data_IF_502899043256
#
_entry.id   IF_502899043256
#
_cell.length_a   1.000
_cell.length_b   1.000
_cell.length_c   1.000
_cell.angle_alpha   90.00
_cell.angle_beta   90.00
_cell.angle_gamma   90.00
#
_symmetry.space_group_name_H-M   'P 1'
#
loop_
_entity.id
_entity.type
_entity.pdbx_description
1 polymer ?
#
# COMPACT_ATOMS: atom_id res chain seq x y z
N UNK A 1 19.11 34.07 -0.60
CA UNK A 1 18.12 34.56 0.43
C UNK A 1 18.39 35.99 0.70
N UNK A 2 17.52 37.16 0.77
CA UNK A 2 17.30 38.36 1.41
C UNK A 2 17.82 38.22 2.78
N UNK A 3 18.72 38.73 3.57
CA UNK A 3 18.47 38.93 4.98
C UNK A 3 17.46 39.44 5.63
N UNK A 4 16.20 40.11 5.43
CA UNK A 4 15.12 40.28 5.73
C UNK A 4 14.33 38.80 5.65
N UNK A 5 13.91 37.98 4.33
CA UNK A 5 13.66 37.01 4.59
C UNK A 5 14.43 35.79 5.89
N UNK A 6 15.63 35.62 5.69
CA UNK A 6 16.32 34.90 6.99
C UNK A 6 15.72 35.05 8.18
N UNK A 7 15.60 36.54 8.22
CA UNK A 7 15.52 36.57 9.83
C UNK A 7 13.90 36.31 10.34
N UNK A 8 12.87 36.67 9.08
CA UNK A 8 11.64 36.03 9.17
C UNK A 8 11.71 34.35 9.94
N UNK A 9 12.33 33.87 9.00
CA UNK A 9 12.36 32.10 8.95
C UNK A 9 12.89 31.89 10.52
N UNK A 10 14.25 32.70 10.55
CA UNK A 10 14.81 32.47 12.15
C UNK A 10 13.95 33.12 13.33
N UNK A 11 12.83 33.35 12.88
CA UNK A 11 12.17 33.98 14.56
C UNK A 11 11.13 32.55 14.98
N UNK A 12 11.17 32.66 16.27
CA UNK A 12 10.67 31.61 17.02
C UNK A 12 9.23 31.00 16.30
N UNK A 13 8.19 30.30 16.12
CA UNK A 13 6.74 29.77 16.32
C UNK A 13 5.94 30.43 17.22
N UNK A 14 5.68 30.99 16.79
CA UNK A 14 4.03 31.35 17.82
C UNK A 14 3.49 30.23 18.10
N UNK A 15 2.42 30.73 19.63
CA UNK A 15 1.53 29.30 20.02
C UNK A 15 0.58 29.00 19.01
N UNK A 16 -0.33 29.58 18.52
CA UNK A 16 -1.10 29.69 17.35
C UNK A 16 -0.12 28.77 16.49
N UNK A 17 0.96 29.07 15.59
CA UNK A 17 1.53 27.84 14.92
C UNK A 17 1.74 26.79 15.35
N UNK A 18 2.63 26.56 16.71
CA UNK A 18 2.48 25.80 17.05
C UNK A 18 1.20 24.62 17.33
N UNK A 19 0.35 25.07 17.70
CA UNK A 19 -1.03 24.30 17.71
C UNK A 19 -1.65 24.12 16.61
N UNK A 20 -1.27 25.42 15.42
CA UNK A 20 -1.52 24.51 14.35
C UNK A 20 -1.17 23.09 13.57
N UNK A 21 0.57 23.14 13.05
CA UNK A 21 1.20 22.60 13.05
C UNK A 21 0.78 20.76 14.11
N UNK A 22 0.83 21.19 15.01
CA UNK A 22 0.35 19.76 15.46
C UNK A 22 -0.82 19.61 15.56
N UNK A 23 -2.23 20.21 15.54
CA UNK A 23 -3.10 20.03 15.02
C UNK A 23 -3.22 19.53 13.73
N UNK A 24 -2.54 19.83 12.69
CA UNK A 24 -2.60 19.50 11.48
C UNK A 24 -1.63 17.86 11.31
N UNK A 25 -0.82 17.71 11.91
CA UNK A 25 0.32 16.49 12.10
C UNK A 25 -0.01 15.63 13.00
N UNK A 26 -1.20 15.75 13.50
CA UNK A 26 -1.71 14.82 14.51
C UNK A 26 -1.18 13.23 14.08
N UNK A 27 -2.01 12.84 12.95
CA UNK A 27 -1.87 11.89 12.28
C UNK A 27 0.07 11.58 12.66
N UNK A 28 0.77 12.17 12.54
CA UNK A 28 2.14 11.27 12.48
C UNK A 28 2.48 10.34 13.36
N UNK A 29 2.01 10.49 14.40
CA UNK A 29 2.89 9.57 15.26
C UNK A 29 2.02 8.11 15.05
N UNK A 30 0.99 8.06 14.21
CA UNK A 30 0.26 6.73 14.28
C UNK A 30 0.99 5.92 13.01
N UNK A 31 1.16 4.41 13.57
CA UNK A 31 1.67 3.45 13.32
C UNK A 31 1.39 3.46 11.78
N UNK A 32 -0.36 3.21 11.43
CA UNK A 32 -0.28 3.17 9.96
C UNK A 32 -0.09 4.15 8.95
N UNK A 33 -0.35 5.36 9.08
CA UNK A 33 0.12 6.21 8.51
C UNK A 33 1.33 6.51 7.94
N UNK A 34 2.52 6.02 9.36
CA UNK A 34 4.02 6.15 8.94
C UNK A 34 4.07 4.71 7.94
N UNK A 35 3.73 3.79 8.29
CA UNK A 35 3.69 2.68 7.59
C UNK A 35 3.40 2.45 6.20
N UNK A 36 1.88 3.30 5.52
CA UNK A 36 2.22 3.91 4.60
C UNK A 36 2.83 4.56 4.18
N UNK A 37 3.42 5.58 4.65
CA UNK A 37 4.55 6.55 3.73
C UNK A 37 5.85 5.90 3.44
N UNK A 38 6.18 4.82 4.84
CA UNK A 38 7.57 3.87 4.55
C UNK A 38 7.20 2.98 3.24
N UNK A 39 6.09 1.79 3.23
CA UNK A 39 5.55 1.14 2.03
C UNK A 39 5.92 2.20 1.15
N UNK A 40 5.18 3.00 0.34
CA UNK A 40 5.37 3.64 -0.47
C UNK A 40 6.57 4.31 -1.08
N UNK A 41 7.34 3.84 0.18
CA UNK A 41 9.00 4.48 -0.41
C UNK A 41 9.67 3.38 -0.73
N UNK A 42 9.37 2.07 -0.12
CA UNK A 42 10.17 0.92 -0.47
C UNK A 42 9.76 0.85 -1.58
N UNK A 43 8.48 0.83 -2.26
CA UNK A 43 7.71 0.24 -3.12
C UNK A 43 8.54 1.11 -4.40
N UNK A 44 8.61 2.23 -4.56
CA UNK A 44 9.33 3.64 -5.09
C UNK A 44 11.01 3.08 -5.66
N UNK A 45 11.72 2.37 -4.37
CA UNK A 45 13.04 2.41 -4.27
C UNK A 45 12.72 0.69 -5.32
N UNK A 46 12.26 -0.11 -5.22
CA UNK A 46 11.67 -1.14 -5.69
C UNK A 46 11.57 -0.95 -7.36
N UNK A 47 10.71 -0.11 -7.53
CA UNK A 47 10.40 0.56 -9.15
C UNK A 47 11.74 0.64 -9.13
N UNK A 48 12.30 1.61 -9.13
CA UNK A 48 13.71 2.03 -9.29
C UNK A 48 14.92 1.65 -9.40
N UNK A 49 14.88 0.35 -8.93
CA UNK A 49 15.90 -0.59 -8.78
C UNK A 49 15.28 -2.14 -10.14
N UNK A 50 14.26 -1.89 -10.46
CA UNK A 50 13.89 -3.13 -10.64
C UNK A 50 14.10 -3.03 -12.26
N UNK A 51 14.70 -3.99 -13.01
CA UNK A 51 15.40 -3.96 -14.63
C UNK A 51 14.28 -3.60 -15.42
N UNK A 52 14.63 -2.63 -16.77
CA UNK A 52 13.51 -2.28 -17.29
C UNK A 52 13.97 -3.74 -18.70
N UNK A 53 12.98 -3.99 -19.40
CA UNK A 53 11.70 -4.52 -18.95
C UNK A 53 11.73 -5.10 -17.91
N UNK A 54 10.38 -4.75 -17.20
CA UNK A 54 9.67 -5.55 -15.56
C UNK A 54 10.00 -6.82 -15.79
N UNK A 55 10.58 -7.37 -15.30
CA UNK A 55 10.46 -9.00 -15.05
C UNK A 55 9.28 -9.97 -15.26
N UNK A 56 9.43 -10.62 -16.10
CA UNK A 56 7.60 -11.81 -16.14
C UNK A 56 6.62 -11.60 -14.93
N UNK A 57 7.44 -12.15 -14.24
CA UNK A 57 7.03 -12.42 -12.55
C UNK A 57 6.15 -11.31 -11.76
N UNK A 58 6.64 -10.23 -12.48
CA UNK A 58 6.31 -8.69 -11.21
C UNK A 58 4.92 -8.45 -12.26
N UNK A 59 4.81 -8.96 -13.34
CA UNK A 59 3.63 -8.15 -14.25
C UNK A 59 2.25 -9.15 -14.10
N UNK A 60 1.23 -8.04 -14.24
CA UNK A 60 -0.17 -8.23 -13.99
C UNK A 60 -0.54 -8.82 -12.70
N UNK A 61 -1.36 -8.48 -12.40
CA UNK A 61 -2.00 -8.93 -11.02
C UNK A 61 -1.78 -9.59 -9.62
N UNK A 62 -0.45 -10.82 -10.14
CA UNK A 62 0.17 -11.52 -9.33
C UNK A 62 1.69 -10.84 -9.29
N UNK A 63 1.99 -10.42 -10.25
CA UNK A 63 3.64 -9.90 -10.32
C UNK A 63 3.16 -8.56 -9.14
N UNK A 64 2.01 -7.20 -8.89
CA UNK A 64 1.87 -6.48 -7.98
C UNK A 64 1.69 -7.24 -6.70
N UNK A 65 1.36 -8.19 -6.26
CA UNK A 65 1.18 -9.01 -5.02
C UNK A 65 2.30 -9.27 -4.79
N UNK A 66 3.34 -10.11 -5.43
CA UNK A 66 4.79 -10.14 -4.81
C UNK A 66 5.28 -8.66 -4.80
N UNK A 67 5.81 -8.35 -5.41
CA UNK A 67 5.87 -6.43 -5.13
C UNK A 67 5.49 -6.20 -3.84
N UNK A 68 4.07 -6.48 -3.31
CA UNK A 68 3.77 -5.77 -1.97
C UNK A 68 4.31 -6.70 -0.97
N UNK A 69 3.94 -8.07 -1.35
CA UNK A 69 4.77 -9.10 -0.23
C UNK A 69 6.49 -8.63 -0.19
N UNK A 70 7.02 -7.90 -0.76
CA UNK A 70 8.52 -8.20 -1.03
C UNK A 70 8.72 -6.14 -0.11
N UNK A 71 7.95 -5.49 -0.79
CA UNK A 71 8.00 -3.86 -0.03
C UNK A 71 7.47 -3.97 1.45
N UNK A 72 6.72 -4.95 1.72
CA UNK A 72 6.16 -5.17 3.13
C UNK A 72 7.63 -5.99 3.96
N UNK A 73 8.28 -6.84 3.26
CA UNK A 73 9.41 -7.31 4.47
C UNK A 73 10.38 -6.21 4.08
N UNK A 74 10.39 -5.40 3.17
CA UNK A 74 11.73 -4.22 3.47
C UNK A 74 11.22 -3.31 4.31
N UNK A 75 10.19 -2.92 4.89
CA UNK A 75 9.28 -2.09 6.05
C UNK A 75 9.38 -2.69 6.94
N UNK A 76 9.47 -3.70 7.31
CA UNK A 76 9.27 -5.13 8.67
C UNK A 76 10.73 -4.95 9.01
N UNK A 77 11.58 -5.54 8.13
CA UNK A 77 13.06 -5.63 8.45
C UNK A 77 14.01 -4.21 9.19
N UNK A 78 13.40 -3.26 8.48
CA UNK A 78 14.16 -1.99 8.59
C UNK A 78 13.06 -1.58 10.21
N UNK A 79 11.84 -1.79 10.30
CA UNK A 79 11.51 -1.67 11.53
C UNK A 79 11.48 -1.94 12.71
N UNK A 80 11.74 -3.27 12.66
CA UNK A 80 12.37 -4.68 13.22
C UNK A 80 13.40 -3.90 14.01
N UNK A 81 14.58 -3.56 13.10
CA UNK A 81 15.95 -3.36 13.53
C UNK A 81 15.56 -1.77 13.93
N UNK A 82 14.65 -0.99 13.88
CA UNK A 82 14.99 0.25 14.75
C UNK A 82 13.83 0.04 15.92
N UNK A 83 13.47 -1.40 16.51
CA UNK A 83 13.03 -1.39 17.28
C UNK A 83 11.33 -0.74 17.64
N UNK A 84 10.82 -0.62 16.23
CA UNK A 84 9.29 -0.15 16.66
C UNK A 84 8.13 -0.85 15.76
N UNK A 85 9.33 -2.43 15.12
CA UNK A 85 7.83 -3.12 14.72
C UNK A 85 7.02 -3.93 15.98
N UNK A 86 6.00 -4.01 15.72
CA UNK A 86 4.86 -4.61 16.80
C UNK A 86 4.55 -6.38 15.98
N UNK A 87 5.00 -7.32 16.48
CA UNK A 87 4.84 -8.42 15.84
C UNK A 87 3.37 -9.26 15.77
N UNK A 88 2.59 -8.68 16.62
CA UNK A 88 1.02 -8.72 16.40
C UNK A 88 0.17 -7.98 14.99
N UNK A 89 1.01 -7.32 14.53
CA UNK A 89 0.52 -6.65 13.08
C UNK A 89 0.86 -7.17 11.91
N UNK A 90 -0.38 -7.74 10.91
CA UNK A 90 -0.33 -8.66 9.75
C UNK A 90 -0.01 -8.14 8.59
N UNK A 91 -0.67 -8.11 7.59
CA UNK A 91 -0.02 -7.82 6.51
C UNK A 91 -1.39 -6.74 5.98
N UNK A 92 -0.84 -5.24 6.51
CA UNK A 92 -1.95 -4.54 5.45
C UNK A 92 -2.24 -4.36 4.18
N UNK A 93 -3.01 -4.44 3.47
CA UNK A 93 -4.03 -5.03 2.65
C UNK A 93 -4.34 -6.10 2.45
N UNK A 94 -3.79 -7.27 3.06
CA UNK A 94 -4.11 -8.48 2.56
C UNK A 94 -5.53 -8.78 3.10
N UNK A 95 -6.34 -8.55 4.06
CA UNK A 95 -7.56 -8.46 5.08
C UNK A 95 -8.18 -10.16 5.41
N UNK A 96 -6.99 -10.86 5.55
CA UNK A 96 -7.36 -12.11 5.58
C UNK A 96 -7.07 -12.66 7.46
N UNK A 97 -6.39 -12.15 8.26
CA UNK A 97 -6.47 -12.29 9.60
C UNK A 97 -6.81 -10.64 10.63
N UNK A 98 -7.00 -10.35 11.56
CA UNK A 98 -7.34 -9.60 12.47
C UNK A 98 -6.18 -8.22 12.25
N UNK A 99 -4.71 -9.18 12.44
CA UNK A 99 -3.66 -8.34 12.16
C UNK A 99 -3.70 -7.65 11.15
N UNK A 100 -4.33 -8.07 10.14
CA UNK A 100 -4.38 -7.20 9.16
C UNK A 100 -4.86 -6.04 8.84
N UNK A 101 -5.75 -5.89 9.17
CA UNK A 101 -6.28 -4.53 9.73
C UNK A 101 -5.44 -3.32 10.18
N UNK A 102 -5.06 -2.63 9.34
CA UNK A 102 -3.79 -1.40 9.63
C UNK A 102 -4.96 -0.19 10.44
N UNK A 103 -6.10 -0.14 10.36
CA UNK A 103 -6.72 1.02 11.12
C UNK A 103 -6.45 0.28 12.19
N UNK A 104 -7.09 -0.69 13.11
CA UNK A 104 -6.24 -1.49 14.19
C UNK A 104 -5.00 -1.53 14.60
N UNK A 105 -4.10 -0.98 13.91
CA UNK A 105 -3.01 -0.86 14.56
C UNK A 105 -2.58 0.34 15.41
N UNK A 106 -1.96 -0.42 16.63
CA UNK A 106 -1.83 0.77 17.56
C UNK A 106 0.13 0.24 17.74
N UNK A 107 0.49 1.44 18.38
CA UNK A 107 2.05 0.94 18.77
C UNK A 107 2.21 -0.61 19.90
N UNK A 108 3.04 -0.69 20.17
CA UNK A 108 2.96 -2.07 21.49
C UNK A 108 3.15 -1.45 22.53
N UNK A 109 3.20 -0.28 23.24
CA UNK A 109 3.10 0.27 24.07
C UNK A 109 1.55 1.41 24.51
N UNK A 110 1.00 1.40 23.79
CA UNK A 110 -0.63 2.21 23.79
C UNK A 110 -1.11 1.36 24.24
N UNK A 111 -2.21 1.57 24.97
CA UNK A 111 -2.92 0.84 26.32
C UNK A 111 -3.87 0.28 25.14
N UNK A 112 -4.44 -0.79 25.85
CA UNK A 112 -5.57 -1.80 24.78
C UNK A 112 -7.09 -0.78 24.45
N UNK A 113 -7.25 -1.07 23.08
CA UNK A 113 -8.70 -0.04 22.99
C UNK A 113 -8.47 1.31 22.54
N UNK A 114 -6.77 1.97 22.37
CA UNK A 114 -6.48 2.80 21.82
C UNK A 114 -7.07 3.24 20.37
N UNK A 115 -7.25 1.43 19.45
CA UNK A 115 -7.50 1.15 18.39
C UNK A 115 -8.88 2.33 18.48
N UNK A 116 -10.03 2.01 18.85
CA UNK A 116 -11.39 2.42 18.67
C UNK A 116 -12.04 3.63 19.18
N UNK A 117 -10.84 4.83 19.58
CA UNK A 117 -11.35 5.82 20.15
C UNK A 117 -10.30 6.80 19.24
N UNK A 118 -11.14 7.04 18.43
CA UNK A 118 -10.58 8.65 17.32
C UNK A 118 -10.06 9.28 17.87
N UNK A 119 -11.08 9.91 18.73
CA UNK A 119 -11.02 11.34 19.48
C UNK A 119 -10.07 11.33 20.56
N UNK A 120 -9.53 9.87 21.28
CA UNK A 120 -8.02 9.89 21.96
C UNK A 120 -7.15 9.66 20.87
N UNK A 121 -7.09 9.22 19.79
CA UNK A 121 -6.01 8.86 18.74
C UNK A 121 -5.64 10.36 18.11
N UNK A 122 -6.47 11.31 17.85
CA UNK A 122 -6.13 13.00 17.65
C UNK A 122 -5.72 13.36 18.28
N UNK A 123 -6.21 13.45 20.01
CA UNK A 123 -5.29 14.53 20.81
C UNK A 123 -4.06 13.54 21.29
N UNK A 124 -3.89 12.30 21.91
CA UNK A 124 -2.54 11.63 22.16
C UNK A 124 -1.49 11.89 20.99
N UNK A 125 -1.44 11.93 19.79
CA UNK A 125 -1.22 12.30 18.39
C UNK A 125 -0.78 13.59 18.15
N UNK A 126 -1.97 14.60 18.58
CA UNK A 126 -1.90 16.28 18.72
C UNK A 126 -0.76 16.87 20.07
N UNK A 127 -0.53 15.82 20.87
CA UNK A 127 0.16 16.06 22.07
C UNK A 127 1.53 15.32 21.70
N UNK A 128 1.78 14.51 21.44
CA UNK A 128 2.48 14.07 20.80
C UNK A 128 3.93 14.60 20.23
N UNK A 129 2.87 15.46 18.96
CA UNK A 129 4.00 16.32 18.20
C UNK A 129 3.81 17.77 18.92
N UNK A 130 3.25 17.94 19.88
CA UNK A 130 3.39 19.26 20.40
C UNK A 130 4.43 19.49 21.49
N UNK A 131 4.63 17.98 22.38
CA UNK A 131 5.77 18.18 23.00
C UNK A 131 7.23 18.09 21.96
N UNK A 132 7.24 17.06 21.05
CA UNK A 132 8.29 17.31 20.15
C UNK A 132 8.30 18.90 19.60
N UNK A 133 7.52 19.70 19.23
CA UNK A 133 7.79 20.98 18.73
C UNK A 133 8.46 21.95 20.04
N UNK A 134 7.54 21.83 21.09
CA UNK A 134 8.34 22.29 22.52
C UNK A 134 9.66 21.77 22.76
N UNK A 135 10.10 20.80 22.23
CA UNK A 135 11.50 20.58 22.95
C UNK A 135 12.57 20.89 21.58
N UNK A 136 11.64 21.40 20.69
CA UNK A 136 12.57 22.57 19.44
C UNK A 136 12.46 23.83 19.56
N UNK A 137 11.20 24.34 20.14
CA UNK A 137 11.28 25.70 19.92
C UNK A 137 12.16 26.96 20.18
N UNK A 138 13.69 26.33 21.36
CA UNK A 138 14.79 27.03 21.02
C UNK A 138 16.08 27.22 20.36
N UNK A 139 15.57 26.33 19.22
CA UNK A 139 16.70 25.46 18.12
C UNK A 139 16.24 26.62 16.98
N UNK A 140 17.86 26.82 16.73
CA UNK A 140 17.98 27.63 15.41
C UNK A 140 17.47 27.32 14.16
N UNK A 141 17.31 27.19 12.84
CA UNK A 141 17.31 26.15 12.05
C UNK A 141 18.63 25.62 11.22
N UNK A 142 18.66 24.03 11.68
CA UNK A 142 19.78 23.40 11.43
C UNK A 142 20.30 23.17 12.30
N UNK A 143 19.89 23.47 13.45
CA UNK A 143 19.95 23.24 14.75
C UNK A 143 19.04 22.44 15.10
N UNK A 144 20.07 20.59 15.77
CA UNK A 144 18.72 19.78 16.34
C UNK A 144 19.33 19.38 17.72
N UNK A 145 18.05 19.14 18.62
CA UNK A 145 18.06 18.66 19.95
C UNK A 145 19.03 17.28 19.90
N UNK A 146 19.81 17.60 21.33
CA UNK A 146 20.53 16.57 21.57
C UNK A 146 19.71 15.10 21.82
N UNK A 147 19.52 14.30 20.17
CA UNK A 147 19.01 12.92 20.48
C UNK A 147 19.35 12.07 21.51
N UNK A 148 18.77 11.54 22.39
CA UNK A 148 19.39 10.64 22.80
C UNK A 148 19.04 9.42 22.32
N UNK A 149 20.30 8.84 22.28
CA UNK A 149 20.33 7.43 21.14
C UNK A 149 20.11 6.50 21.99
N UNK A 150 18.56 6.28 22.25
CA UNK A 150 18.09 5.05 22.39
C UNK A 150 18.13 4.03 20.84
N UNK A 151 18.86 3.01 21.38
CA UNK A 151 19.08 1.72 20.14
C UNK A 151 17.99 0.77 20.24
N UNK A 152 17.02 0.82 21.17
CA UNK A 152 15.43 -0.30 21.48
C UNK A 152 14.83 0.69 22.42
N UNK A 153 14.12 0.10 22.22
CA UNK A 153 12.94 -0.01 23.70
C UNK A 153 12.28 -1.10 23.91
N UNK A 154 12.71 -1.09 25.32
CA UNK A 154 12.70 -2.51 26.10
C UNK A 154 11.38 -3.26 26.06
N UNK A 155 10.76 -4.36 26.45
CA UNK A 155 9.59 -4.51 26.99
C UNK A 155 8.84 -4.28 28.01
N UNK A 156 9.48 -3.58 29.12
CA UNK A 156 9.48 -2.85 30.23
C UNK A 156 9.40 -1.26 29.99
N UNK A 157 9.59 -1.17 28.84
CA UNK A 157 9.81 0.46 28.75
C UNK A 157 7.97 0.88 29.18
N UNK A 158 8.21 2.38 30.00
CA UNK A 158 7.12 3.24 29.94
C UNK A 158 6.07 4.06 28.80
N UNK A 159 5.41 3.88 29.08
CA UNK A 159 4.33 4.85 27.79
C UNK A 159 5.60 6.07 27.76
N UNK A 160 5.92 7.10 28.81
CA UNK A 160 7.01 8.21 28.78
C UNK A 160 7.95 7.66 27.89
N UNK A 161 9.00 6.94 27.99
CA UNK A 161 10.01 6.31 27.58
C UNK A 161 9.60 6.21 26.00
N UNK A 162 9.00 5.20 25.73
CA UNK A 162 7.90 5.53 24.45
C UNK A 162 7.95 6.40 23.40
N UNK A 163 6.93 6.87 24.23
CA UNK A 163 7.01 8.25 23.54
C UNK A 163 8.05 9.12 23.21
N UNK A 164 9.21 9.03 24.10
CA UNK A 164 10.44 9.88 23.96
C UNK A 164 11.00 9.59 22.88
N UNK A 165 11.43 7.94 22.54
CA UNK A 165 11.84 7.08 22.06
C UNK A 165 10.83 7.40 20.30
N UNK A 166 9.57 7.31 20.20
CA UNK A 166 9.36 7.91 18.80
C UNK A 166 9.46 9.17 18.44
N UNK A 167 9.45 10.38 19.37
CA UNK A 167 9.52 11.65 19.37
C UNK A 167 11.09 11.91 18.91
N UNK A 168 12.17 11.51 19.56
CA UNK A 168 13.63 11.30 19.33
C UNK A 168 13.78 10.88 17.78
N UNK A 169 13.15 10.33 16.82
CA UNK A 169 13.33 9.63 15.77
C UNK A 169 13.28 10.16 14.73
N UNK A 170 14.52 9.98 14.18
CA UNK A 170 15.34 11.05 12.56
C UNK A 170 14.06 11.87 11.69
N UNK A 171 13.47 10.37 11.56
CA UNK A 171 11.65 10.28 10.13
C UNK A 171 10.79 11.47 11.46
N UNK A 172 9.84 11.50 11.97
CA UNK A 172 9.59 11.96 13.16
C UNK A 172 10.17 13.53 12.76
N UNK A 173 11.18 13.98 13.50
CA UNK A 173 11.77 14.87 13.45
C UNK A 173 12.19 15.93 12.18
N UNK A 174 12.30 15.10 11.66
CA UNK A 174 12.46 15.67 9.84
C UNK A 174 11.16 16.12 9.44
N UNK A 175 10.32 15.27 9.66
CA UNK A 175 8.42 15.84 9.51
C UNK A 175 8.34 17.06 9.89
N UNK A 176 8.28 17.49 11.42
CA UNK A 176 8.49 18.36 12.23
C UNK A 176 9.25 20.03 11.74
N UNK A 177 10.90 18.94 11.20
CA UNK A 177 11.09 20.69 10.76
C UNK A 177 10.50 20.82 9.06
N UNK A 178 9.91 19.87 8.57
CA UNK A 178 9.29 20.57 7.22
C UNK A 178 8.39 20.92 7.40
N UNK A 179 7.42 20.69 8.26
CA UNK A 179 6.39 21.71 8.98
C UNK A 179 6.30 23.07 9.83
N UNK A 180 7.72 23.22 10.55
CA UNK A 180 8.16 24.14 10.69
C UNK A 180 8.47 25.15 10.02
N UNK A 181 9.58 24.49 8.68
CA UNK A 181 10.06 25.37 7.38
C UNK A 181 8.94 26.02 6.89
N UNK A 182 7.38 24.73 6.48
CA UNK A 182 6.65 24.99 5.75
C UNK A 182 5.70 26.44 6.30
N UNK A 183 5.59 26.32 7.81
CA UNK A 183 4.78 27.17 8.54
C UNK A 183 5.83 28.88 8.47
N UNK A 184 7.00 29.14 8.88
CA UNK A 184 7.58 29.94 8.63
C UNK A 184 7.75 30.64 7.45
N UNK A 185 8.08 29.62 5.98
CA UNK A 185 7.85 30.31 4.87
C UNK A 185 6.50 30.85 4.69
N UNK A 186 5.67 30.68 4.69
CA UNK A 186 4.04 31.23 4.88
C UNK A 186 4.50 32.15 5.36
N UNK A 187 4.57 32.89 6.36
CA UNK A 187 4.66 34.55 6.77
C UNK A 187 5.28 35.75 5.69
N UNK A 188 5.95 34.82 5.12
CA UNK A 188 6.56 35.84 3.93
C UNK A 188 5.65 35.72 2.70
N UNK A 189 4.75 34.87 2.27
CA UNK A 189 4.64 34.74 0.87
C UNK A 189 2.57 34.93 0.85
N UNK A 190 2.69 36.29 1.45
CA UNK A 190 1.29 36.76 0.57
C UNK A 190 0.48 35.98 -0.58
N UNK A 191 1.18 35.44 -1.00
CA UNK A 191 0.36 35.29 -2.08
C UNK A 191 0.72 33.54 -2.38
N UNK A 192 -0.47 32.62 -2.89
CA UNK A 192 -0.50 31.77 -3.71
C UNK A 192 0.16 30.03 -3.10
N UNK A 193 -0.61 29.53 -2.64
CA UNK A 193 -0.43 27.50 -1.69
C UNK A 193 -0.22 27.16 -3.01
N UNK A 194 1.36 26.92 -3.40
CA UNK A 194 1.69 25.71 -3.93
C UNK A 194 2.62 24.63 -3.61
N UNK A 195 2.96 24.69 -2.79
CA UNK A 195 4.16 23.75 -2.22
C UNK A 195 3.15 22.32 -2.23
N UNK A 196 3.62 22.13 -3.27
CA UNK A 196 2.52 20.51 -3.49
C UNK A 196 3.42 19.41 -2.70
N UNK A 197 1.83 18.94 -1.85
CA UNK A 197 2.07 17.61 -1.22
C UNK A 197 2.47 16.99 -1.24
N UNK A 198 2.76 16.34 -3.12
CA UNK A 198 3.50 15.44 -3.88
C UNK A 198 4.99 15.63 -3.83
N UNK A 199 5.56 16.52 -3.78
CA UNK A 199 6.60 16.86 -3.56
C UNK A 199 7.88 16.59 -2.04
N UNK A 200 7.15 15.39 -1.06
CA UNK A 200 7.94 15.08 -0.16
C UNK A 200 9.35 14.88 -0.43
N UNK A 201 9.80 15.96 0.14
CA UNK A 201 11.58 16.15 0.59
C UNK A 201 11.80 14.15 0.18
N UNK A 202 12.54 13.73 -1.02
CA UNK A 202 12.61 12.54 -1.01
C UNK A 202 13.89 11.77 -0.81
N UNK A 203 14.64 12.34 0.07
CA UNK A 203 16.37 12.17 0.13
C UNK A 203 16.38 13.22 1.69
N UNK A 204 16.72 12.62 2.98
CA UNK A 204 17.16 13.38 3.91
C UNK A 204 18.02 12.36 4.81
N UNK A 205 19.28 12.51 4.07
CA UNK A 205 20.27 11.36 4.44
C UNK A 205 20.58 12.13 5.77
N UNK A 206 20.70 11.49 6.75
CA UNK A 206 21.30 11.78 8.28
C UNK A 206 22.78 11.95 8.17
N UNK A 207 23.15 12.95 8.78
CA UNK A 207 24.63 13.54 8.48
C UNK A 207 25.25 13.21 9.67
N UNK A 208 25.13 12.29 10.79
CA UNK A 208 24.98 12.07 12.25
C UNK A 208 24.91 11.10 12.72
N UNK A 209 23.68 10.09 12.28
CA UNK A 209 23.93 9.03 12.68
C UNK A 209 24.87 8.27 12.12
N UNK A 210 26.10 7.59 12.77
CA UNK A 210 27.09 6.63 12.13
C UNK A 210 26.25 5.41 12.54
N UNK A 211 26.31 4.17 11.74
CA UNK A 211 26.07 4.04 10.23
C UNK A 211 25.14 4.70 10.27
N UNK A 212 24.54 5.46 8.80
CA UNK A 212 23.58 5.57 8.10
C UNK A 212 22.84 4.68 7.92
N UNK A 213 21.49 4.23 8.41
CA UNK A 213 20.50 2.80 8.14
C UNK A 213 21.07 3.25 6.50
N UNK A 214 21.63 2.62 6.04
CA UNK A 214 21.76 2.32 4.79
C UNK A 214 20.36 2.27 3.80
N UNK A 215 20.13 2.68 2.74
CA UNK A 215 18.85 1.45 2.37
C UNK A 215 19.24 0.18 2.33
N UNK A 216 18.26 -0.76 2.32
CA UNK A 216 18.25 -1.89 2.79
C UNK A 216 19.23 -2.42 1.60
N UNK A 217 19.74 -3.34 1.26
CA UNK A 217 20.47 -3.54 0.24
C UNK A 217 19.84 -4.57 -0.65
N UNK A 218 19.12 -3.61 -1.74
CA UNK A 218 18.11 -4.38 -2.62
C UNK A 218 18.99 -5.02 -3.33
N UNK A 219 20.52 -5.52 -3.82
CA UNK A 219 20.94 -6.04 -4.53
C UNK A 219 20.73 -7.51 -4.82
N UNK A 220 19.94 -8.20 -3.74
CA UNK A 220 19.30 -9.80 -3.32
C UNK A 220 18.23 -9.70 -4.88
N UNK A 221 17.53 -8.48 -5.21
CA UNK A 221 16.73 -8.03 -6.15
C UNK A 221 16.96 -8.77 -7.74
N UNK A 222 17.91 -8.19 -7.66
CA UNK A 222 18.59 -8.48 -8.88
C UNK A 222 18.95 -10.26 -9.36
N UNK A 223 18.64 -11.04 -8.44
CA UNK A 223 18.83 -12.46 -8.35
C UNK A 223 17.66 -13.40 -8.53
N UNK A 224 16.19 -11.69 -8.39
CA UNK A 224 14.75 -12.52 -8.38
C UNK A 224 14.90 -12.83 -9.95
N UNK A 225 15.35 -13.23 -11.16
CA UNK A 225 15.08 -13.32 -12.17
C UNK A 225 13.86 -14.47 -12.98
N UNK A 226 13.63 -15.91 -11.91
CA UNK A 226 12.57 -16.64 -12.50
C UNK A 226 11.49 -16.76 -11.30
N UNK A 227 11.98 -16.68 -10.01
CA UNK A 227 11.13 -16.87 -8.55
C UNK A 227 11.86 -15.72 -8.01
N UNK A 228 10.56 -15.09 -6.91
CA UNK A 228 10.65 -14.55 -5.89
C UNK A 228 11.24 -14.80 -4.77
N UNK A 229 11.41 -16.38 -5.06
CA UNK A 229 11.43 -17.42 -3.89
C UNK A 229 12.83 -17.60 -4.69
N UNK A 230 13.72 -17.13 -5.40
CA UNK A 230 15.10 -17.45 -5.34
C UNK A 230 15.73 -16.31 -5.00
N UNK A 231 15.62 -15.42 -4.37
CA UNK A 231 16.04 -14.63 -3.07
C UNK A 231 15.57 -14.54 -1.71
N UNK A 232 14.57 -15.76 -1.62
CA UNK A 232 14.24 -16.35 -0.34
C UNK A 232 15.17 -16.29 1.10
N UNK A 233 16.53 -16.72 0.85
CA UNK A 233 17.22 -17.34 1.39
C UNK A 233 18.48 -15.87 1.79
N UNK A 234 18.49 -14.81 0.67
CA UNK A 234 18.90 -13.94 0.90
C UNK A 234 18.64 -12.71 1.26
N UNK A 235 17.17 -12.99 1.39
CA UNK A 235 16.26 -11.67 2.11
C UNK A 235 15.89 -11.98 2.86
N UNK A 236 15.75 -13.30 3.89
CA UNK A 236 15.73 -13.97 4.58
C UNK A 236 13.92 -13.66 5.14
N UNK A 237 12.93 -14.00 3.84
CA UNK A 237 11.40 -13.94 4.43
C UNK A 237 11.03 -14.66 5.41
N UNK A 238 10.51 -14.35 5.87
CA UNK A 238 9.09 -14.82 7.08
C UNK A 238 8.84 -16.36 6.28
N UNK A 239 8.70 -17.37 7.14
CA UNK A 239 7.73 -18.73 6.49
C UNK A 239 6.21 -18.19 6.04
N UNK A 240 5.70 -17.08 6.97
CA UNK A 240 4.63 -16.38 6.61
C UNK A 240 4.46 -15.79 5.24
N UNK A 241 6.18 -14.95 5.02
CA UNK A 241 6.08 -13.91 3.50
C UNK A 241 6.11 -15.34 2.71
N UNK A 242 6.68 -16.67 3.03
CA UNK A 242 6.65 -17.20 1.73
C UNK A 242 5.43 -18.55 1.80
N UNK A 243 4.74 -18.53 2.75
CA UNK A 243 3.42 -18.91 2.48
C UNK A 243 2.60 -18.24 1.46
N UNK A 244 2.76 -16.48 1.58
CA UNK A 244 2.21 -15.86 0.54
C UNK A 244 2.30 -15.68 -0.56
N UNK A 245 3.77 -15.51 -0.66
CA UNK A 245 4.68 -16.07 -2.10
C UNK A 245 3.64 -16.88 -2.80
N UNK A 246 4.02 -18.34 -2.52
CA UNK A 246 3.19 -19.61 -2.70
C UNK A 246 1.52 -18.96 -3.02
N UNK A 247 1.29 -18.78 -2.27
CA UNK A 247 -0.69 -18.47 -2.02
C UNK A 247 -0.49 -17.61 -3.53
N UNK A 248 0.18 -16.65 -3.88
CA UNK A 248 0.04 -15.72 -4.80
C UNK A 248 -0.04 -16.60 -6.55
N UNK A 249 1.02 -17.76 -6.17
CA UNK A 249 1.49 -18.51 -7.36
C UNK A 249 0.13 -19.98 -7.41
N UNK A 250 -0.44 -19.74 -6.87
CA UNK A 250 -1.97 -20.94 -7.02
C UNK A 250 -3.24 -20.13 -8.13
N UNK A 251 -3.62 -20.86 -8.71
CA UNK A 251 -5.02 -21.09 -9.11
C UNK A 251 -6.01 -19.83 -8.37
N UNK A 252 -6.12 -19.00 -9.30
CA UNK A 252 -7.52 -17.87 -8.37
C UNK A 252 -8.62 -18.76 -7.57
N UNK A 253 -9.31 -19.53 -8.11
CA UNK A 253 -10.14 -20.43 -7.11
C UNK A 253 -9.30 -20.97 -6.21
N UNK A 254 -8.25 -21.07 -5.92
CA UNK A 254 -7.19 -21.92 -4.97
C UNK A 254 -7.19 -20.68 -3.77
N UNK A 255 -6.88 -19.29 -4.23
CA UNK A 255 -6.44 -18.13 -3.56
C UNK A 255 -7.58 -17.89 -2.78
N UNK A 256 -7.89 -17.26 -1.51
CA UNK A 256 -8.21 -16.96 -0.78
C UNK A 256 -9.16 -15.88 -0.75
N UNK A 257 -10.43 -15.79 -0.64
CA UNK A 257 -11.40 -14.41 -1.15
C UNK A 257 -11.02 -13.25 -0.25
N UNK A 258 -11.18 -12.07 -1.44
CA UNK A 258 -10.82 -11.01 -0.84
C UNK A 258 -8.72 -11.08 -0.88
N UNK A 259 -8.23 -11.74 -1.27
CA UNK A 259 -6.89 -11.95 -1.20
C UNK A 259 -6.15 -10.70 -2.22
N UNK A 260 -5.18 -9.60 -1.41
CA UNK A 260 -5.01 -8.48 -2.06
C UNK A 260 -5.40 -8.24 -2.80
N UNK A 261 -7.03 -7.82 -2.50
CA UNK A 261 -8.03 -7.34 -3.74
C UNK A 261 -8.65 -6.46 -2.61
N UNK A 262 -8.99 -4.76 -3.69
CA UNK A 262 -9.77 -3.43 -2.36
C UNK A 262 -11.38 -4.02 -3.30
N UNK A 263 -11.89 -4.21 -2.32
CA UNK A 263 -13.29 -4.86 -2.49
C UNK A 263 -13.98 -3.13 -3.00
N UNK A 264 -14.86 -3.17 -4.05
CA UNK A 264 -15.19 -2.32 -5.03
C UNK A 264 -16.25 -1.42 -3.89
N UNK A 265 -16.41 -0.43 -3.75
CA UNK A 265 -16.84 0.48 -2.29
C UNK A 265 -15.77 0.50 -0.65
N UNK A 266 -15.10 -0.36 -0.89
CA UNK A 266 -13.90 0.04 0.08
C UNK A 266 -13.20 1.45 -0.23
N UNK A 267 -13.33 2.42 -0.73
CA UNK A 267 -12.80 3.91 -0.86
C UNK A 267 -11.87 3.62 0.12
N UNK A 268 -11.57 3.48 1.31
CA UNK A 268 -10.23 4.18 1.81
C UNK A 268 -9.46 4.49 1.03
N UNK A 269 -8.99 5.99 1.28
CA UNK A 269 -8.47 7.04 0.54
C UNK A 269 -6.60 6.32 0.87
N UNK A 270 -6.21 4.91 1.11
CA UNK A 270 -5.01 4.48 1.29
C UNK A 270 -4.96 3.17 0.74
N UNK A 271 -4.31 2.86 -0.26
CA UNK A 271 -4.26 1.55 -0.94
C UNK A 271 -2.65 0.99 -0.47
N UNK A 272 -2.59 0.02 0.13
CA UNK A 272 -1.10 -0.60 -0.05
C UNK A 272 -0.75 -1.38 -1.48
N UNK A 273 1.34 -0.75 -1.62
CA UNK A 273 1.94 -1.79 -2.89
C UNK A 273 1.00 -3.25 -2.66
N UNK A 274 0.84 -3.50 -4.06
CA UNK A 274 0.46 -4.86 -4.22
C UNK A 274 -1.19 -5.17 -4.21
N UNK A 275 -2.07 -4.17 -3.53
CA UNK A 275 -3.50 -3.95 -3.23
C UNK A 275 -3.50 -3.64 -4.84
N UNK A 276 -4.80 -4.79 -5.87
CA UNK A 276 -5.21 -4.26 -7.03
C UNK A 276 -7.03 -4.25 -6.47
N UNK A 277 -7.31 -3.62 -7.33
CA UNK A 277 -9.06 -3.98 -8.08
C UNK A 277 -8.91 -5.01 -8.64
N UNK A 278 -9.71 -6.27 -8.60
CA UNK A 278 -9.75 -7.21 -8.88
C UNK A 278 -10.46 -7.39 -10.55
N UNK A 279 -10.36 -6.15 -11.19
CA UNK A 279 -10.88 -6.23 -12.68
C UNK A 279 -11.99 -7.19 -13.40
N UNK A 280 -11.36 -8.13 -12.78
CA UNK A 280 -11.75 -9.79 -13.47
C UNK A 280 -12.92 -10.31 -12.86
N UNK A 281 -12.84 -9.99 -11.64
CA UNK A 281 -13.80 -10.89 -10.50
C UNK A 281 -15.05 -9.56 -10.75
N UNK A 282 -14.58 -7.96 -10.76
CA UNK A 282 -15.33 -6.66 -10.98
C UNK A 282 -15.88 -7.00 -12.23
N UNK A 283 -15.47 -7.50 -13.39
CA UNK A 283 -16.30 -7.61 -14.64
C UNK A 283 -17.00 -8.86 -14.77
N UNK A 284 -16.70 -9.98 -14.10
CA UNK A 284 -17.69 -11.34 -14.09
C UNK A 284 -18.78 -10.59 -13.09
N UNK A 285 -18.61 -10.09 -11.93
CA UNK A 285 -19.70 -9.25 -11.32
C UNK A 285 -21.36 -9.00 -11.93
N UNK A 286 -19.92 -7.51 -12.45
CA UNK A 286 -20.98 -6.95 -13.32
C UNK A 286 -21.94 -7.29 -14.61
N UNK A 287 -21.09 -8.79 -15.30
CA UNK A 287 -21.55 -9.51 -16.03
C UNK A 287 -23.33 -10.31 -15.45
N UNK A 288 -22.78 -11.10 -14.39
CA UNK A 288 -23.35 -11.99 -13.93
C UNK A 288 -24.93 -10.96 -13.15
N UNK A 289 -24.12 -9.87 -12.82
CA UNK A 289 -25.65 -8.24 -12.73
C UNK A 289 -26.67 -8.18 -13.71
N UNK A 290 -25.60 -7.90 -14.63
CA UNK A 290 -26.54 -7.48 -16.12
C UNK A 290 -27.46 -8.89 -16.55
N UNK A 291 -26.80 -9.74 -16.35
CA UNK A 291 -28.07 -11.12 -16.94
C UNK A 291 -28.91 -11.44 -16.01
N UNK A 292 -28.91 -11.23 -14.56
CA UNK A 292 -30.17 -11.64 -13.46
C UNK A 292 -30.62 -10.19 -13.80
N UNK A 293 -30.46 -8.81 -14.32
CA UNK A 293 -31.39 -8.06 -14.53
C UNK A 293 -31.72 -8.45 -16.09
N UNK A 294 -31.48 -9.13 -16.81
CA UNK A 294 -32.10 -9.66 -18.29
C UNK A 294 -33.04 -10.13 -18.30
N UNK A 295 -32.80 -11.70 -17.43
CA UNK A 295 -33.89 -12.72 -16.78
C UNK A 295 -34.59 -12.18 -16.21
N UNK A 296 -34.78 -11.31 -15.25
CA UNK A 296 -35.59 -10.18 -14.49
C UNK A 296 -36.46 -9.27 -15.43
N UNK A 297 -36.12 -8.51 -16.09
CA UNK A 297 -36.69 -7.84 -17.42
C UNK A 297 -37.68 -8.81 -18.48
N UNK A 298 -37.17 -9.97 -18.62
CA UNK A 298 -37.82 -10.81 -19.33
C UNK A 298 -38.96 -11.61 -18.78
N UNK A 299 -38.81 -11.95 -17.53
CA UNK A 299 -40.05 -12.65 -16.53
C UNK A 299 -40.89 -11.19 -16.38
N UNK A 300 -40.66 -10.47 -16.32
CA UNK A 300 -42.24 -9.09 -16.38
C UNK A 300 -42.45 -8.79 -17.96
N UNK A 301 -41.71 -9.66 -18.43
CA UNK A 301 -42.35 -8.75 -19.95
C UNK A 301 -41.95 -8.04 -20.43
N UNK A 302 -40.72 -7.40 -19.70
CA UNK A 302 -40.38 -6.19 -20.04
C UNK A 302 -38.79 -5.73 -21.05
N UNK A 303 -38.80 -5.23 -22.00
CA UNK A 303 -37.36 -4.61 -22.53
C UNK A 303 -36.97 -3.90 -21.91
N UNK A 304 -35.48 -5.04 -21.98
CA UNK A 304 -34.45 -4.10 -21.32
C UNK A 304 -33.82 -2.62 -21.81
N UNK A 305 -33.83 -1.91 -21.39
CA UNK A 305 -33.55 -0.22 -21.09
C UNK A 305 -32.18 -0.12 -22.32
N UNK A 306 -32.74 0.33 -23.63
CA UNK A 306 -31.78 0.54 -23.93
C UNK A 306 -31.18 1.43 -23.91
N UNK A 307 -29.74 1.39 -23.62
CA UNK A 307 -28.56 2.47 -23.81
C UNK A 307 -29.09 3.87 -24.62
N UNK A 308 -28.80 5.34 -23.25
CA UNK A 308 -29.12 6.23 -24.53
C UNK A 308 -28.10 6.59 -25.05
N UNK A 309 -26.57 6.08 -25.19
CA UNK A 309 -25.64 5.66 -26.51
C UNK A 309 -26.38 4.85 -27.35
N UNK A 310 -26.64 3.87 -27.26
CA UNK A 310 -26.83 2.82 -27.81
C UNK A 310 -27.96 3.37 -28.38
N UNK A 311 -29.16 3.78 -28.40
CA UNK A 311 -30.23 4.27 -28.50
C UNK A 311 -29.91 5.56 -29.69
N UNK A 312 -29.28 6.36 -29.14
CA UNK A 312 -28.44 7.47 -30.13
C UNK A 312 -27.73 6.86 -31.05
N UNK A 313 -27.13 6.05 -31.15
CA UNK A 313 -26.50 5.75 -32.26
C UNK A 313 -27.49 5.23 -33.19
N UNK A 314 -28.55 4.43 -32.87
CA UNK A 314 -29.08 3.55 -33.77
C UNK A 314 -29.86 4.73 -34.43
N UNK A 315 -30.57 6.05 -33.59
CA UNK A 315 -31.36 6.98 -34.00
C UNK A 315 -30.43 7.80 -35.27
N UNK A 316 -29.29 7.83 -34.94
CA UNK A 316 -28.34 8.14 -35.55
C UNK A 316 -27.71 8.03 -37.06
N UNK A 317 -28.14 6.20 -37.04
CA UNK A 317 -27.19 5.56 -37.88
C UNK A 317 -28.36 5.10 -38.89
N UNK A 318 -29.62 4.94 -38.49
CA UNK A 318 -30.45 4.75 -38.94
C UNK A 318 -31.87 5.17 -38.76
N UNK A 319 -31.99 6.23 -39.28
CA UNK A 319 -33.04 7.31 -38.86
C UNK A 319 -34.47 6.70 -39.12
N UNK A 320 -34.50 6.09 -40.45
CA UNK A 320 -35.57 5.63 -40.88
C UNK A 320 -36.07 4.14 -40.48
N UNK A 321 -35.66 3.37 -39.34
CA UNK A 321 -36.31 2.44 -38.75
C UNK A 321 -35.94 0.72 -39.64
N UNK A 322 -35.22 1.35 -40.40
CA UNK A 322 -34.87 0.09 -41.63
C UNK A 322 -34.50 -0.56 -40.58
N UNK A 323 -34.91 -2.26 -40.29
CA UNK A 323 -34.56 -3.01 -39.82
C UNK A 323 -33.22 -3.16 -39.52
N UNK A 324 -32.47 -3.34 -38.74
CA UNK A 324 -31.37 -3.74 -38.18
C UNK A 324 -30.84 -4.96 -38.16
N UNK A 325 -30.56 -5.85 -39.30
CA UNK A 325 -30.16 -6.60 -39.49
C UNK A 325 -28.89 -6.35 -38.84
N UNK A 326 -27.77 -6.68 -37.43
CA UNK A 326 -26.80 -6.16 -37.06
C UNK A 326 -26.17 -8.02 -36.92
N UNK A 327 -26.98 -8.90 -36.96
CA UNK A 327 -26.44 -9.77 -36.95
C UNK A 327 -27.46 -10.85 -37.83
N UNK A 328 -27.08 -11.09 -38.99
CA UNK A 328 -27.89 -11.86 -39.88
C UNK A 328 -26.94 -13.63 -38.86
N UNK A 329 -28.10 -14.33 -38.48
CA UNK A 329 -27.60 -15.52 -38.65
C UNK A 329 -26.81 -16.23 -39.57
N UNK A 330 -25.35 -16.53 -39.42
CA UNK A 330 -24.73 -16.93 -40.49
C UNK A 330 -25.80 -17.97 -41.00
N UNK A 331 -26.30 -18.20 -42.49
CA UNK A 331 -26.78 -19.32 -43.21
C UNK A 331 -26.07 -20.79 -42.43
N UNK A 332 -27.26 -21.49 -42.08
CA UNK A 332 -27.21 -23.04 -41.70
C UNK A 332 -26.11 -23.45 -43.12
N UNK A 333 -24.92 -23.46 -42.71
CA UNK A 333 -23.82 -24.12 -43.39
C UNK A 333 -24.35 -25.28 -42.78
N UNK A 334 -24.42 -26.18 -43.66
CA UNK A 334 -24.88 -27.71 -43.75
C UNK A 334 -23.16 -28.19 -43.48
N UNK A 335 -22.99 -28.62 -41.82
CA UNK A 335 -22.13 -29.35 -41.31
C UNK A 335 -22.26 -30.74 -41.28
N UNK A 336 -21.52 -31.51 -42.32
CA UNK A 336 -21.59 -32.67 -42.46
C UNK A 336 -20.44 -32.51 -41.11
N UNK A 337 -20.36 -34.03 -40.62
CA UNK A 337 -19.73 -34.79 -39.48
C UNK A 337 -19.01 -34.30 -39.39
N UNK A 338 -17.52 -33.53 -38.54
CA UNK A 338 -16.86 -33.55 -38.06
C UNK A 338 -16.66 -32.82 -36.60
N UNK A 339 -17.16 -34.24 -35.95
CA UNK A 339 -17.01 -34.70 -34.62
C UNK A 339 -15.12 -35.00 -34.10
N UNK A 340 -14.64 -34.22 -33.93
CA UNK A 340 -13.27 -34.19 -32.65
C UNK A 340 -12.36 -33.03 -33.11
N UNK A 341 -12.62 -31.72 -32.38
CA UNK A 341 -11.80 -30.69 -31.92
C UNK A 341 -12.25 -29.72 -31.25
N UNK A 342 -12.49 -29.62 -29.58
CA UNK A 342 -12.85 -28.46 -28.62
C UNK A 342 -12.59 -28.63 -27.40
N UNK A 343 -11.63 -29.42 -26.35
CA UNK A 343 -11.59 -28.70 -24.89
C UNK A 343 -10.10 -29.14 -24.69
N UNK A 344 -9.21 -27.73 -24.97
CA UNK A 344 -8.43 -27.60 -24.44
C UNK A 344 -7.88 -25.96 -24.43
N UNK A 345 -8.03 -24.83 -23.90
CA UNK A 345 -8.15 -23.37 -23.04
C UNK A 345 -6.48 -24.32 -22.35
N UNK A 346 -5.69 -24.66 -22.76
CA UNK A 346 -4.31 -24.13 -22.06
C UNK A 346 -3.59 -22.83 -22.25
N UNK A 347 -2.90 -22.72 -21.15
CA UNK A 347 -2.43 -21.64 -21.67
C UNK A 347 -1.16 -21.94 -22.34
N UNK A 348 -0.36 -21.08 -23.17
CA UNK A 348 0.81 -21.32 -24.00
C UNK A 348 1.94 -21.81 -22.90
N UNK A 349 2.06 -23.06 -23.05
CA UNK A 349 2.93 -23.55 -22.52
C UNK A 349 4.48 -23.46 -23.19
N UNK A 350 5.60 -22.77 -23.06
CA UNK A 350 6.55 -22.73 -23.55
C UNK A 350 7.22 -24.38 -23.67
N UNK A 351 7.15 -24.96 -24.30
CA UNK A 351 8.32 -26.42 -24.34
C UNK A 351 9.87 -26.00 -23.98
N UNK A 352 10.50 -26.27 -22.73
CA UNK A 352 11.67 -27.01 -22.89
C UNK A 352 11.70 -27.86 -21.66
N UNK A 353 12.12 -28.70 -21.88
CA UNK A 353 11.77 -30.47 -21.48
C UNK A 353 13.00 -30.06 -19.89
N UNK A 354 12.67 -29.64 -19.14
CA UNK A 354 13.16 -30.15 -17.57
C UNK A 354 12.26 -30.21 -16.59
N UNK A 355 11.64 -31.16 -15.96
CA UNK A 355 10.73 -31.88 -14.77
C UNK A 355 11.10 -30.95 -13.96
N UNK A 356 10.58 -29.64 -13.27
CA UNK A 356 10.84 -29.24 -12.23
C UNK A 356 10.52 -30.52 -11.01
N UNK A 357 12.26 -30.20 -10.03
CA UNK A 357 11.77 -31.24 -8.51
C UNK A 357 10.07 -30.92 -8.19
N UNK A 358 9.76 -32.36 -8.10
CA UNK A 358 8.50 -32.26 -7.02
C UNK A 358 8.70 -31.74 -5.83
N UNK A 359 9.05 -30.42 -5.33
CA UNK A 359 9.25 -30.12 -4.19
C UNK A 359 7.88 -30.29 -3.57
N UNK A 360 8.44 -31.32 -2.36
CA UNK A 360 7.33 -32.00 -1.29
C UNK A 360 6.42 -30.78 -0.87
N UNK A 361 5.10 -30.54 -0.81
CA UNK A 361 4.97 -29.76 -0.39
C UNK A 361 4.73 -29.99 1.02
N UNK A 362 5.18 -28.72 1.89
CA UNK A 362 5.50 -28.71 3.30
C UNK A 362 3.76 -28.71 3.65
N UNK A 363 3.28 -29.69 4.08
CA UNK A 363 2.04 -29.86 4.40
C UNK A 363 1.59 -29.10 5.98
N UNK A 364 0.83 -28.12 5.91
CA UNK A 364 0.66 -26.91 6.48
C UNK A 364 0.44 -27.96 7.79
N UNK A 365 1.06 -27.92 9.02
CA UNK A 365 0.94 -27.97 10.09
C UNK A 365 0.46 -26.80 10.76
N UNK A 366 -1.13 -26.93 10.71
CA UNK A 366 -1.59 -25.70 12.42
C UNK A 366 -0.93 -26.17 13.46
N UNK A 367 -0.29 -24.99 13.58
CA UNK A 367 -0.09 -25.34 14.79
C UNK A 367 -0.79 -25.09 16.18
N UNK A 368 -1.17 -25.89 16.82
CA UNK A 368 -2.00 -25.86 17.95
C UNK A 368 -1.49 -24.39 19.03
N UNK A 369 -2.70 -23.72 18.29
CA UNK A 369 -2.54 -22.40 19.20
C UNK A 369 -2.79 -22.71 20.55
N UNK A 370 -2.02 -23.07 21.93
CA UNK A 370 -1.72 -23.49 22.91
C UNK A 370 -2.90 -22.10 23.45
N UNK A 371 -3.18 -22.52 24.71
CA UNK A 371 -4.67 -21.32 25.27
C UNK A 371 -3.90 -20.64 26.67
#
# INVERSE_FOLDING_TARGET
MPDELKALMEEPLSQDELDSISGFMHELPRPEKFYYTEAWRADRRFESNCPWPRPLMFQRLNGSRREGVIVRHLVKRRWEKLGVWNSQWGFAGRKIQPGDDFHRWTWWWEPEGAADDCGRKYREGRELVARALRLRQNLRRGEHAPVIRRSHLGPDATAAEAEAFLISRPWFIFQIEVAEEKTSGGRSAGTGDEFNRSNNVTSWKWRHESPSLEPEDLAPLNNMKDSPLDAAEEMEFTPSEIDELETIDLPRSEQPKGFWVVEKGDFSSISFPGEMVDQMADAEESLNERNEMLEKLKAEGKKPPMSAGVKFFIDKFFPNGAPIRLFGSPPPEEREESKKLEEDASEPQESSARSPPQRQRRSRQSQPRDG
#
